data_IF_439061435167
#
_entry.id   IF_439061435167
#
_cell.length_a   1.000
_cell.length_b   1.000
_cell.length_c   1.000
_cell.angle_alpha   90.00
_cell.angle_beta   90.00
_cell.angle_gamma   90.00
#
_symmetry.space_group_name_H-M   'P 1'
#
loop_
_entity.id
_entity.type
_entity.pdbx_description
1 polymer ?
#
# COMPACT_ATOMS: atom_id res chain seq x y z
N UNK A 1 8.42 5.81 -6.37
CA UNK A 1 7.68 4.55 -5.51
C UNK A 1 8.98 3.86 -5.05
N UNK A 2 9.24 4.12 -3.75
CA UNK A 2 10.63 3.28 -3.45
C UNK A 2 10.18 1.41 -2.94
N UNK A 3 10.72 0.84 -3.71
CA UNK A 3 9.74 -0.79 -3.57
C UNK A 3 10.51 -1.70 -2.82
N UNK A 4 9.80 -1.82 -1.41
CA UNK A 4 9.95 -2.12 0.24
C UNK A 4 9.84 -4.26 -0.67
N UNK A 5 8.63 -4.27 -0.99
CA UNK A 5 8.03 -6.00 -1.12
C UNK A 5 7.82 -6.10 -2.58
N UNK A 6 8.43 -6.86 -3.49
CA UNK A 6 8.15 -7.77 -4.64
C UNK A 6 6.66 -8.28 -5.10
N UNK A 7 5.78 -8.14 -5.46
CA UNK A 7 4.40 -8.65 -5.71
C UNK A 7 4.77 -10.98 -5.49
N UNK A 8 3.77 -11.23 -4.82
CA UNK A 8 4.08 -12.58 -4.43
C UNK A 8 5.11 -12.78 -3.39
N UNK A 9 5.76 -12.20 -2.95
CA UNK A 9 6.58 -11.89 -1.63
C UNK A 9 6.06 -12.09 -0.33
N UNK A 10 6.35 -13.05 0.36
CA UNK A 10 5.79 -12.48 1.83
C UNK A 10 6.87 -11.85 2.90
N UNK A 11 8.34 -11.73 2.90
CA UNK A 11 8.90 -11.37 3.64
C UNK A 11 8.53 -10.05 3.67
N UNK A 12 8.05 -9.48 5.37
CA UNK A 12 8.16 -7.77 5.09
C UNK A 12 9.12 -7.09 5.54
N UNK A 13 9.65 -6.05 4.27
CA UNK A 13 10.77 -5.28 4.63
C UNK A 13 10.04 -4.16 4.61
N UNK A 14 10.99 -3.20 5.60
CA UNK A 14 10.20 -1.72 5.52
C UNK A 14 11.84 -0.93 5.32
N UNK A 15 11.48 0.36 5.32
CA UNK A 15 12.23 1.76 5.51
C UNK A 15 12.79 1.84 6.87
N UNK A 16 13.58 1.52 6.94
CA UNK A 16 14.13 2.05 8.88
C UNK A 16 14.20 3.30 9.14
N UNK A 17 13.26 3.89 9.77
CA UNK A 17 13.33 4.83 10.17
C UNK A 17 14.39 5.82 11.14
N UNK A 18 15.06 4.60 11.76
CA UNK A 18 15.44 4.73 12.50
C UNK A 18 17.14 4.91 12.90
N UNK A 19 17.58 4.16 11.77
CA UNK A 19 19.27 3.97 11.23
C UNK A 19 19.64 4.69 10.21
N UNK A 20 20.63 5.13 10.31
CA UNK A 20 21.09 6.52 9.53
C UNK A 20 21.12 5.80 8.01
N UNK A 21 20.76 6.70 7.19
CA UNK A 21 20.09 6.71 5.61
C UNK A 21 19.45 5.64 5.59
N UNK A 22 18.33 5.14 6.31
CA UNK A 22 17.26 4.73 6.46
C UNK A 22 17.06 3.24 5.28
N UNK A 23 18.00 2.73 5.75
CA UNK A 23 18.52 1.28 4.88
C UNK A 23 17.05 0.39 4.51
N UNK A 24 16.38 -0.56 4.01
CA UNK A 24 15.87 -1.14 3.78
C UNK A 24 16.08 -2.47 4.58
N UNK A 25 15.12 -2.85 5.90
CA UNK A 25 15.36 -4.05 6.28
C UNK A 25 14.32 -4.60 6.47
N UNK A 26 14.34 -6.34 6.94
CA UNK A 26 13.37 -7.25 7.23
C UNK A 26 12.62 -6.54 8.50
N UNK A 27 11.46 -6.59 8.66
CA UNK A 27 10.91 -6.07 10.27
C UNK A 27 11.29 -7.80 10.78
N UNK A 28 10.96 -7.47 12.05
CA UNK A 28 10.97 -8.65 12.95
C UNK A 28 10.47 -8.85 14.23
N UNK A 29 9.95 -9.75 14.24
CA UNK A 29 8.04 -10.00 15.48
C UNK A 29 9.00 -11.01 16.52
N UNK A 30 9.51 -10.74 17.63
CA UNK A 30 9.76 -11.71 19.02
C UNK A 30 10.96 -12.12 18.47
N UNK A 31 11.97 -11.60 18.09
CA UNK A 31 12.92 -11.50 17.21
C UNK A 31 13.96 -12.62 16.34
N UNK A 32 12.45 -12.67 15.73
CA UNK A 32 12.24 -13.53 14.27
C UNK A 32 12.05 -12.67 12.85
N UNK A 33 12.57 -12.96 11.78
CA UNK A 33 12.48 -12.86 10.77
C UNK A 33 10.82 -12.58 10.36
N UNK A 34 9.94 -11.33 9.97
CA UNK A 34 8.69 -11.30 9.60
C UNK A 34 8.67 -11.67 8.40
N UNK A 35 7.28 -12.72 8.07
CA UNK A 35 7.08 -13.04 6.99
C UNK A 35 5.61 -12.80 6.80
N UNK A 36 4.87 -11.96 6.28
CA UNK A 36 3.22 -12.14 5.58
C UNK A 36 2.99 -13.27 5.67
N UNK A 37 1.32 -14.29 6.20
CA UNK A 37 1.32 -15.02 5.68
C UNK A 37 0.52 -15.10 3.77
N UNK A 38 0.67 -16.07 3.30
CA UNK A 38 -0.42 -16.51 2.23
C UNK A 38 -2.30 -16.61 2.82
N UNK A 39 -2.62 -15.76 2.65
CA UNK A 39 -4.38 -15.94 2.76
C UNK A 39 -4.98 -16.42 1.26
N UNK A 40 -5.49 -17.54 1.54
CA UNK A 40 -6.28 -18.23 0.30
C UNK A 40 -7.66 -17.03 -0.56
N UNK A 41 -7.07 -16.87 -1.16
CA UNK A 41 -6.80 -16.86 -2.71
C UNK A 41 -5.55 -16.55 -2.59
N UNK A 42 -4.58 -15.79 -1.83
CA UNK A 42 -3.61 -14.92 -2.29
C UNK A 42 -2.42 -15.44 -1.78
N UNK A 43 -1.07 -15.00 -2.40
CA UNK A 43 0.27 -15.22 -2.49
C UNK A 43 0.70 -14.04 -2.20
N UNK A 44 1.44 -14.26 -1.03
CA UNK A 44 2.22 -12.98 0.11
C UNK A 44 1.36 -11.56 -0.53
N UNK A 45 2.34 -10.60 -0.56
CA UNK A 45 2.09 -9.54 -1.10
C UNK A 45 0.74 -9.50 -2.57
N UNK A 46 -0.24 -8.74 -2.75
CA UNK A 46 -0.53 -9.52 -4.09
C UNK A 46 0.14 -8.23 -5.41
N UNK A 47 0.65 -7.03 -5.03
CA UNK A 47 1.19 -5.81 -5.85
C UNK A 47 2.96 -5.99 -5.54
N UNK A 48 3.39 -5.11 -5.90
CA UNK A 48 3.99 -4.42 -5.80
C UNK A 48 4.35 -3.78 -4.14
N UNK A 49 4.54 -3.84 -3.52
CA UNK A 49 4.61 -2.36 -2.12
C UNK A 49 5.50 -1.82 -1.89
N UNK A 50 5.52 -0.75 -1.23
CA UNK A 50 6.49 0.41 -0.81
C UNK A 50 5.69 1.48 -0.19
N UNK A 51 6.77 2.38 -0.37
CA UNK A 51 6.33 4.02 -0.01
C UNK A 51 6.55 5.29 -1.01
N UNK A 52 6.20 6.09 -0.51
CA UNK A 52 6.65 7.23 -1.65
C UNK A 52 7.31 8.09 -0.43
N UNK A 53 8.65 8.21 -1.04
CA UNK A 53 9.67 9.25 -0.01
C UNK A 53 8.94 10.52 0.16
N UNK A 54 10.10 11.11 1.16
CA UNK A 54 9.85 12.75 1.56
C UNK A 54 8.23 12.79 1.95
N UNK A 55 7.94 11.80 2.34
CA UNK A 55 6.04 11.80 3.11
C UNK A 55 6.13 11.37 4.43
N UNK A 56 5.17 11.74 5.20
CA UNK A 56 5.04 11.27 6.86
C UNK A 56 3.67 11.01 7.37
N UNK A 57 3.28 9.90 7.21
CA UNK A 57 2.02 9.90 7.98
C UNK A 57 1.67 10.31 9.70
N UNK A 58 1.53 11.68 9.82
CA UNK A 58 1.63 12.18 11.33
C UNK A 58 1.39 11.21 12.79
N UNK A 59 1.96 11.06 13.25
CA UNK A 59 0.86 10.10 14.15
C UNK A 59 1.02 11.49 15.51
N UNK A 60 1.00 12.92 15.52
CA UNK A 60 0.42 13.78 16.15
C UNK A 60 -1.24 14.59 15.89
N UNK A 61 -1.07 14.31 14.37
CA UNK A 61 -2.61 14.70 14.11
C UNK A 61 -3.67 14.00 13.56
N UNK A 62 -5.25 13.89 13.76
CA UNK A 62 -6.21 13.06 13.59
C UNK A 62 -6.47 12.93 12.14
N UNK A 63 -6.56 12.47 11.30
CA UNK A 63 -6.89 12.23 10.07
C UNK A 63 -8.14 12.51 10.07
N UNK A 64 -8.69 13.72 9.54
CA UNK A 64 -10.34 14.00 9.58
C UNK A 64 -11.42 12.53 8.33
N UNK A 65 -10.87 11.31 7.97
CA UNK A 65 -11.44 10.23 7.05
C UNK A 65 -11.60 9.20 8.16
N UNK A 66 -10.55 8.89 9.26
CA UNK A 66 -10.53 8.11 9.61
C UNK A 66 -11.33 8.25 11.40
N UNK A 67 -10.49 9.61 11.18
CA UNK A 67 -10.28 9.85 13.28
C UNK A 67 -9.97 8.97 13.79
N UNK A 68 -8.59 8.60 13.16
CA UNK A 68 -7.42 7.92 13.73
C UNK A 68 -6.26 9.07 13.60
N UNK A 69 -4.91 8.78 14.41
CA UNK A 69 -3.85 9.23 14.33
C UNK A 69 -3.22 8.85 13.04
N UNK A 70 -1.98 9.42 12.50
CA UNK A 70 -0.99 8.27 11.36
C UNK A 70 -0.47 7.82 11.87
N UNK A 71 0.50 6.47 10.90
CA UNK A 71 0.91 5.18 11.82
C UNK A 71 2.57 5.85 11.97
N UNK A 72 3.07 6.70 11.47
CA UNK A 72 4.36 7.42 11.79
C UNK A 72 5.10 6.89 10.72
N UNK A 73 4.55 6.40 9.38
CA UNK A 73 5.52 5.50 8.50
C UNK A 73 5.77 6.95 7.11
N UNK A 74 6.32 6.47 6.27
CA UNK A 74 5.86 6.93 4.96
C UNK A 74 4.95 6.50 4.37
N UNK A 75 4.00 7.56 3.25
CA UNK A 75 2.29 6.80 2.92
C UNK A 75 3.05 5.89 2.29
N UNK A 76 2.27 4.85 2.41
CA UNK A 76 2.39 3.46 1.58
C UNK A 76 1.66 3.65 -0.27
N UNK A 77 2.10 2.88 -0.94
CA UNK A 77 1.83 2.56 -2.24
C UNK A 77 2.02 1.08 -2.44
N UNK A 78 0.59 0.96 -3.34
CA UNK A 78 0.52 -0.45 -4.08
C UNK A 78 0.67 -0.38 -5.25
N UNK A 79 1.30 -0.86 -6.02
CA UNK A 79 1.71 -0.84 -7.61
C UNK A 79 1.55 -2.28 -8.38
N UNK A 80 0.36 -1.58 -8.89
CA UNK A 80 -0.42 -2.95 -9.54
C UNK A 80 0.04 -3.28 -10.86
N UNK A 81 1.17 -2.25 -11.82
CA UNK A 81 1.76 -2.87 -13.00
C UNK A 81 2.35 -4.34 -13.25
N UNK A 82 2.36 -4.75 -14.37
CA UNK A 82 2.49 -6.45 -14.55
C UNK A 82 4.10 -6.74 -14.11
N UNK A 83 5.14 -6.24 -14.15
CA UNK A 83 6.10 -6.31 -13.69
C UNK A 83 6.61 -6.47 -12.31
N UNK A 84 7.31 -7.40 -12.23
CA UNK A 84 7.71 -7.64 -10.53
C UNK A 84 8.69 -6.50 -10.62
N UNK A 85 8.58 -5.77 -9.45
CA UNK A 85 9.56 -4.90 -8.55
C UNK A 85 10.80 -6.01 -7.91
N UNK A 86 11.39 -5.25 -7.75
CA UNK A 86 13.23 -5.58 -6.97
C UNK A 86 12.82 -4.79 -5.75
N UNK A 87 13.23 -5.43 -4.80
CA UNK A 87 13.75 -5.12 -3.29
C UNK A 87 14.56 -3.90 -3.47
N UNK A 88 13.88 -2.33 -2.52
CA UNK A 88 15.44 -0.99 -3.56
C UNK A 88 14.95 -0.34 -4.47
N UNK A 89 14.33 -1.13 -5.36
CA UNK A 89 13.89 -0.35 -6.53
C UNK A 89 13.31 0.69 -6.57
N UNK A 90 13.87 1.91 -7.45
CA UNK A 90 12.91 3.21 -7.28
C UNK A 90 12.18 3.58 -8.90
N UNK A 91 10.89 3.27 -8.82
CA UNK A 91 9.57 3.11 -9.84
C UNK A 91 9.10 4.48 -9.95
N UNK A 92 9.48 5.01 -11.59
CA UNK A 92 8.48 5.95 -11.53
C UNK A 92 6.90 5.89 -11.74
N UNK A 93 5.83 6.25 -10.84
CA UNK A 93 4.32 5.68 -10.56
C UNK A 93 3.81 6.79 -10.61
N UNK A 94 2.48 6.66 -12.13
CA UNK A 94 1.30 7.58 -12.17
C UNK A 94 0.43 6.91 -10.71
N UNK A 95 0.21 8.24 -10.32
CA UNK A 95 -0.80 8.08 -9.48
C UNK A 95 -2.19 7.87 -9.70
N UNK A 96 -3.16 6.20 -9.37
CA UNK A 96 -4.79 6.66 -9.97
C UNK A 96 -5.60 6.67 -8.41
N UNK A 97 -5.47 6.27 -7.54
CA UNK A 97 -6.28 7.05 -6.26
C UNK A 97 -5.80 6.73 -5.34
N UNK A 98 -6.52 6.15 -4.02
CA UNK A 98 -6.24 6.24 -2.81
C UNK A 98 -7.42 5.18 -2.15
N UNK A 99 -6.61 4.28 -1.13
CA UNK A 99 -8.08 3.47 -0.31
C UNK A 99 -7.62 4.35 1.29
N UNK A 100 -8.43 4.16 2.27
CA UNK A 100 -8.24 4.85 3.55
C UNK A 100 -8.05 3.21 4.93
N UNK A 101 -7.12 3.08 4.60
CA UNK A 101 -6.94 1.63 5.95
C UNK A 101 -7.10 2.25 7.23
N UNK A 102 -7.71 1.54 7.71
CA UNK A 102 -7.48 1.93 9.68
C UNK A 102 -6.79 0.56 10.31
N UNK A 103 -5.37 0.57 10.49
CA UNK A 103 -4.89 -0.77 11.01
C UNK A 103 -4.62 -0.48 11.97
N UNK A 104 -5.43 -1.67 13.42
CA UNK A 104 -5.79 -0.82 14.49
C UNK A 104 -6.25 0.10 14.80
N UNK A 105 -5.86 1.22 15.42
CA UNK A 105 -6.09 2.79 15.73
C UNK A 105 -5.64 3.80 15.02
N UNK A 106 -4.79 3.19 13.76
CA UNK A 106 -3.75 4.21 13.23
C UNK A 106 -4.80 4.68 11.71
N UNK A 107 -4.14 5.89 10.82
CA UNK A 107 -4.22 5.88 9.83
C UNK A 107 -2.80 5.29 8.98
N UNK A 108 -3.36 4.58 7.89
CA UNK A 108 -2.83 4.23 7.08
C UNK A 108 -3.52 4.13 5.50
N UNK A 109 -2.68 5.54 4.43
CA UNK A 109 -2.93 5.48 3.60
C UNK A 109 -3.04 4.45 2.13
N UNK A 110 -3.04 4.04 1.54
CA UNK A 110 -2.50 2.99 0.72
C UNK A 110 -2.92 3.87 -0.62
N UNK A 111 -1.84 3.94 -1.38
CA UNK A 111 -1.71 5.11 -2.58
C UNK A 111 -2.27 3.84 -3.66
N UNK A 112 -2.87 4.33 -4.64
CA UNK A 112 -3.05 3.15 -5.34
C UNK A 112 -2.46 3.84 -6.39
N UNK A 113 -1.17 3.25 -7.28
CA UNK A 113 -0.25 3.44 -8.66
C UNK A 113 0.15 2.20 -9.96
N UNK A 114 0.25 3.07 -10.76
CA UNK A 114 0.78 2.06 -11.86
C UNK A 114 2.44 2.40 -12.22
N UNK A 115 3.48 1.65 -12.79
CA UNK A 115 4.49 1.92 -13.33
C UNK A 115 4.10 2.39 -14.69
N UNK A 116 4.87 4.29 -14.61
CA UNK A 116 4.16 5.07 -15.73
C UNK A 116 5.32 4.39 -17.10
N UNK A 117 6.24 2.51 -16.88
CA UNK A 117 6.38 2.09 -18.44
C UNK A 117 5.71 1.14 -17.99
N UNK A 118 4.54 1.01 -17.70
CA UNK A 118 3.77 -0.41 -17.96
C UNK A 118 3.45 -0.36 -19.17
N UNK A 119 2.98 -1.46 -20.04
CA UNK A 119 2.42 -1.18 -21.52
C UNK A 119 0.72 -0.72 -21.09
N UNK A 120 0.00 -1.32 -19.94
CA UNK A 120 -1.24 -0.79 -19.82
C UNK A 120 -1.46 0.78 -19.37
N UNK A 121 -0.56 1.10 -18.76
CA UNK A 121 -0.26 2.09 -18.09
C UNK A 121 -1.24 3.67 -18.29
N UNK A 122 -1.26 4.04 -20.05
CA UNK A 122 -2.13 4.59 -20.97
C UNK A 122 -3.33 4.38 -20.50
N UNK A 123 -4.11 3.22 -20.81
CA UNK A 123 -5.41 2.98 -20.60
C UNK A 123 -5.55 2.87 -19.35
N UNK A 124 -5.04 3.30 -18.01
CA UNK A 124 -5.77 3.21 -16.81
C UNK A 124 -5.39 4.83 -15.93
N UNK A 125 -6.30 5.50 -15.89
CA UNK A 125 -5.87 7.21 -15.69
C UNK A 125 -6.80 7.30 -14.23
N UNK A 126 -7.51 7.19 -14.03
CA UNK A 126 -8.15 7.06 -12.39
C UNK A 126 -8.86 5.57 -11.70
N UNK A 127 -9.14 5.58 -10.49
CA UNK A 127 -10.01 4.69 -10.00
C UNK A 127 -11.08 4.05 -10.76
N UNK A 128 -11.70 4.80 -11.75
CA UNK A 128 -12.93 4.64 -12.33
C UNK A 128 -13.01 3.51 -13.60
N UNK A 129 -10.93 3.49 -14.12
CA UNK A 129 -11.07 2.51 -15.10
C UNK A 129 -10.59 1.07 -14.21
N UNK A 130 -10.02 0.71 -13.11
CA UNK A 130 -9.84 0.03 -12.40
C UNK A 130 -10.75 -1.52 -12.87
N UNK A 131 -11.60 -1.04 -12.45
CA UNK A 131 -12.70 -2.42 -12.70
C UNK A 131 -12.40 -2.98 -14.18
N UNK A 132 -12.52 -2.38 -14.93
CA UNK A 132 -12.34 -2.45 -16.33
C UNK A 132 -10.85 -3.22 -16.80
N UNK A 133 -10.29 -2.76 -16.66
CA UNK A 133 -8.60 -3.06 -17.05
C UNK A 133 -8.38 -4.38 -16.07
N UNK A 134 -8.57 -4.27 -14.61
CA UNK A 134 -8.18 -5.10 -13.83
C UNK A 134 -9.44 -5.32 -12.70
N UNK A 135 -10.48 -6.21 -13.44
CA UNK A 135 -11.56 -6.72 -12.47
C UNK A 135 -11.31 -7.33 -11.32
N UNK A 136 -11.64 -7.38 -10.55
CA UNK A 136 -11.60 -7.55 -8.79
C UNK A 136 -10.53 -7.44 -8.19
N UNK A 137 -9.49 -6.54 -8.95
CA UNK A 137 -8.17 -6.09 -7.79
C UNK A 137 -9.14 -5.14 -6.74
N UNK A 138 -9.67 -3.71 -7.39
CA UNK A 138 -9.56 -3.31 -5.63
C UNK A 138 -10.39 -4.24 -4.55
N UNK A 139 -11.77 -5.29 -4.82
CA UNK A 139 -12.16 -5.93 -4.14
C UNK A 139 -11.14 -6.83 -3.56
N UNK A 140 -9.81 -7.65 -4.34
CA UNK A 140 -8.76 -8.16 -3.55
C UNK A 140 -8.13 -7.61 -2.25
N UNK A 141 -7.65 -6.20 -2.77
CA UNK A 141 -7.02 -5.36 -2.34
C UNK A 141 -7.99 -5.16 -0.36
N UNK A 142 -9.01 -4.78 -0.38
CA UNK A 142 -9.86 -4.44 0.30
C UNK A 142 -9.59 -5.89 1.46
N UNK A 143 -9.84 -7.17 0.47
CA UNK A 143 -10.23 -8.07 1.28
C UNK A 143 -8.61 -8.82 1.70
N UNK A 144 -7.60 -7.99 1.13
CA UNK A 144 -5.89 -8.44 1.74
C UNK A 144 -5.88 -7.98 2.86
N UNK A 145 -5.84 -6.28 2.52
CA UNK A 145 -5.53 -5.78 3.80
C UNK A 145 -6.32 -5.95 5.13
N UNK A 146 -8.08 -6.28 4.63
CA UNK A 146 -8.92 -6.24 6.29
C UNK A 146 -8.20 -8.06 6.68
N UNK A 147 -7.94 -8.85 6.24
CA UNK A 147 -7.58 -10.25 6.60
C UNK A 147 -6.07 -10.94 6.84
N UNK A 148 -5.10 -9.72 6.37
CA UNK A 148 -3.49 -10.38 6.73
C UNK A 148 -2.92 -10.61 7.81
N UNK A 149 -3.65 -9.39 8.93
CA UNK A 149 -2.89 -9.99 10.14
C UNK A 149 -4.39 -10.83 10.74
N UNK A 150 -4.93 -11.25 10.59
CA UNK A 150 -6.03 -12.49 11.06
C UNK A 150 -5.05 -14.14 11.92
N UNK A 151 -4.13 -14.55 10.90
CA UNK A 151 -2.98 -15.51 11.37
C UNK A 151 -2.55 -15.33 12.18
N UNK A 152 -1.82 -13.94 12.03
CA UNK A 152 -1.00 -12.89 13.42
C UNK A 152 -1.77 -13.18 14.76
N UNK A 153 -3.15 -13.66 14.96
CA UNK A 153 -3.95 -13.05 15.77
C UNK A 153 -4.75 -11.89 16.56
N UNK A 154 -4.42 -11.43 15.06
CA UNK A 154 -5.20 -9.69 15.36
C UNK A 154 -6.05 -9.96 14.78
N UNK A 155 -7.12 -8.72 15.10
CA UNK A 155 -8.33 -8.44 14.52
C UNK A 155 -8.65 -8.00 12.88
N UNK A 156 -9.53 -7.88 12.24
CA UNK A 156 -9.97 -7.52 11.08
C UNK A 156 -9.57 -6.34 11.24
N UNK A 157 -8.88 -5.30 9.86
CA UNK A 157 -8.79 -4.12 9.96
C UNK A 157 -10.25 -3.46 9.73
N UNK A 158 -10.06 -2.51 9.56
CA UNK A 158 -11.36 -1.31 9.07
C UNK A 158 -10.69 -0.59 8.20
N UNK A 159 -12.40 0.37 7.39
CA UNK A 159 -11.57 1.12 6.29
C UNK A 159 -12.30 2.83 7.25
N UNK A 160 -12.00 3.98 6.53
CA UNK A 160 -11.86 4.96 6.07
C UNK A 160 -13.51 5.13 5.07
N UNK A 161 -13.85 6.29 5.04
CA UNK A 161 -14.20 6.50 3.86
C UNK A 161 -15.08 5.39 3.43
N UNK A 162 -15.91 4.29 4.13
CA UNK A 162 -16.83 3.08 3.51
C UNK A 162 -15.96 2.08 2.81
N UNK A 163 -14.46 2.42 2.75
CA UNK A 163 -13.22 1.64 2.37
C UNK A 163 -13.57 1.78 0.43
N UNK A 164 -14.00 2.85 0.28
CA UNK A 164 -14.18 3.38 -1.35
C UNK A 164 -12.75 4.25 -1.20
N UNK A 165 -12.45 3.11 -2.77
CA UNK A 165 -11.30 4.01 -3.58
C UNK A 165 -11.57 5.62 -4.02
N UNK A 166 -10.88 6.29 -3.85
CA UNK A 166 -10.68 7.91 -4.25
C UNK A 166 -10.23 8.27 -5.09
N UNK A 167 -10.27 8.69 -6.30
CA UNK A 167 -9.86 9.13 -7.62
C UNK A 167 -8.71 10.33 -7.32
N UNK A 168 -7.52 10.68 -8.31
CA UNK A 168 -7.01 11.68 -7.59
C UNK A 168 -7.92 12.87 -8.83
N UNK A 169 -7.87 14.14 -7.24
CA UNK A 169 -8.67 15.21 -7.84
C UNK A 169 -7.58 16.22 -8.52
N UNK A 170 -7.75 15.73 -10.39
CA UNK A 170 -7.32 16.93 -10.67
C UNK A 170 -8.56 18.03 -10.68
N UNK A 171 -7.52 18.83 -10.28
CA UNK A 171 -8.18 20.49 -9.77
C UNK A 171 -7.70 21.03 -11.70
N UNK A 172 -8.89 21.00 -12.68
CA UNK A 172 -8.74 21.31 -13.58
C UNK A 172 -9.48 22.93 -13.36
N UNK A 173 -8.55 23.60 -12.71
CA UNK A 173 -8.92 25.19 -12.67
C UNK A 173 -7.32 26.10 -13.04
N UNK A 174 -7.13 26.01 -14.15
CA UNK A 174 -6.24 26.90 -14.83
C UNK A 174 -6.71 28.07 -15.84
#
# INVERSE_FOLDING_TARGET
MVVEIPRWTNAKNEINKKEYGNPIVQDQKNGKPRFVHDIFPYKGYIWNYGALPQTYEDPETKDKFTGCIGDGDPVDVIEIGSKLGVLGEIKKVKILGTVCLIDGDETDWKIIAIDVNDPISNNVRSVGDLESVFPGLLSATKNWFTDYKIPDGKPKNSWGLEGQAKDVVTNHNS
#
